data_IF_940537161379
#
_entry.id   IF_940537161379
#
_cell.length_a   1.000
_cell.length_b   1.000
_cell.length_c   1.000
_cell.angle_alpha   90.00
_cell.angle_beta   90.00
_cell.angle_gamma   90.00
#
_symmetry.space_group_name_H-M   'P 1'
#
loop_
_entity.id
_entity.type
_entity.pdbx_description
1 polymer ?
#
# COMPACT_ATOMS: atom_id res chain seq x y z
N UNK A 1 21.87 35.41 36.56
CA UNK A 1 22.33 34.45 35.42
C UNK A 1 21.45 33.45 36.02
N UNK A 2 20.28 33.08 34.38
CA UNK A 2 19.61 31.91 34.57
C UNK A 2 20.99 30.17 34.43
N UNK A 3 20.46 29.63 34.99
CA UNK A 3 21.28 28.37 35.34
C UNK A 3 21.09 27.47 33.99
N UNK A 4 22.48 26.93 33.58
CA UNK A 4 22.07 25.93 32.11
C UNK A 4 20.75 24.98 32.33
N UNK A 5 19.89 24.96 31.25
CA UNK A 5 18.86 23.74 31.17
C UNK A 5 19.71 22.81 30.90
N UNK A 6 19.41 21.03 31.85
CA UNK A 6 20.17 20.30 31.23
C UNK A 6 19.38 19.66 29.97
N UNK A 7 20.24 19.31 29.50
CA UNK A 7 19.99 19.06 27.77
C UNK A 7 18.89 17.74 27.65
N UNK A 8 18.14 17.48 26.91
CA UNK A 8 17.58 16.07 27.09
C UNK A 8 18.45 15.24 26.13
N UNK A 9 19.12 14.67 27.04
CA UNK A 9 19.61 12.75 26.56
C UNK A 9 18.78 12.52 25.47
N UNK A 10 19.43 11.46 24.55
CA UNK A 10 18.95 10.85 23.15
C UNK A 10 18.26 9.37 24.11
N UNK A 11 18.58 9.27 25.28
CA UNK A 11 17.59 8.33 25.80
C UNK A 11 16.84 8.90 27.32
N UNK A 12 16.26 10.00 26.66
CA UNK A 12 15.21 10.45 27.94
C UNK A 12 13.80 9.57 28.15
N UNK A 13 13.49 9.34 28.94
CA UNK A 13 11.85 8.53 28.95
C UNK A 13 11.02 8.83 27.89
N UNK A 14 11.18 10.40 27.86
CA UNK A 14 10.34 11.02 26.67
C UNK A 14 10.04 10.55 25.62
N UNK A 15 11.82 10.59 25.21
CA UNK A 15 12.02 10.84 23.86
C UNK A 15 11.68 9.35 22.85
N UNK A 16 12.07 8.28 24.37
CA UNK A 16 11.60 6.82 23.72
C UNK A 16 10.01 6.41 23.90
N UNK A 17 9.18 7.01 24.87
CA UNK A 17 8.17 6.61 24.23
C UNK A 17 7.51 7.64 22.90
N UNK A 18 7.79 9.28 23.05
CA UNK A 18 6.97 9.86 22.00
C UNK A 18 7.79 8.51 20.48
N UNK A 19 8.76 8.28 20.48
CA UNK A 19 9.23 7.44 19.17
C UNK A 19 8.11 5.98 19.18
N UNK A 20 8.00 5.25 20.39
CA UNK A 20 7.32 3.95 20.53
C UNK A 20 5.90 4.17 19.76
N UNK A 21 5.44 5.87 20.28
CA UNK A 21 4.33 5.76 19.73
C UNK A 21 4.05 6.26 18.75
N UNK A 22 4.62 7.20 17.61
CA UNK A 22 4.92 7.37 15.96
C UNK A 22 5.07 6.22 15.57
N UNK A 23 5.72 5.24 15.99
CA UNK A 23 6.28 4.02 15.70
C UNK A 23 5.27 2.97 15.61
N UNK A 24 4.02 3.21 16.40
CA UNK A 24 3.03 1.94 16.51
C UNK A 24 1.37 2.78 15.81
N UNK A 25 1.70 3.76 15.22
CA UNK A 25 0.69 4.49 14.12
C UNK A 25 -0.13 5.30 15.10
N UNK A 26 0.25 5.58 16.05
CA UNK A 26 -0.59 6.47 17.20
C UNK A 26 -0.37 8.12 17.07
N UNK A 27 -0.32 8.73 15.79
CA UNK A 27 0.08 10.19 15.80
C UNK A 27 -0.50 11.07 16.66
N UNK A 28 -1.86 10.98 16.97
CA UNK A 28 -2.53 12.06 18.34
C UNK A 28 -1.79 11.75 19.48
N UNK A 29 -1.86 10.57 20.04
CA UNK A 29 -0.41 10.00 21.27
C UNK A 29 0.88 10.62 21.24
N UNK A 30 1.14 10.73 20.31
CA UNK A 30 3.12 11.29 20.28
C UNK A 30 2.76 12.70 20.15
N UNK A 31 1.91 13.21 19.25
CA UNK A 31 1.45 14.73 19.70
C UNK A 31 1.47 14.93 20.89
N UNK A 32 0.50 14.41 21.68
CA UNK A 32 0.16 14.55 23.22
C UNK A 32 1.26 14.53 23.85
N UNK A 33 2.13 13.41 23.71
CA UNK A 33 3.18 13.22 24.98
C UNK A 33 4.32 14.47 24.55
N UNK A 34 4.75 14.31 23.15
CA UNK A 34 5.37 16.01 23.09
C UNK A 34 5.06 17.13 23.45
N UNK A 35 4.18 17.53 23.64
CA UNK A 35 3.45 18.57 24.24
C UNK A 35 3.25 18.32 25.72
N UNK A 36 3.31 17.32 26.38
CA UNK A 36 3.52 16.98 27.90
C UNK A 36 4.95 17.31 28.55
N UNK A 37 6.16 16.81 27.39
CA UNK A 37 6.97 16.55 27.44
C UNK A 37 7.86 18.32 27.89
N UNK A 38 7.18 18.95 26.62
CA UNK A 38 7.29 20.70 26.96
C UNK A 38 6.83 21.55 27.79
N UNK A 39 5.84 20.88 28.83
CA UNK A 39 4.94 21.64 29.84
C UNK A 39 6.10 20.96 31.06
N UNK A 40 6.80 19.91 31.02
CA UNK A 40 7.60 19.53 32.00
C UNK A 40 9.06 20.31 32.19
N UNK A 41 9.41 21.37 31.52
CA UNK A 41 10.41 22.07 31.01
C UNK A 41 12.01 21.29 30.66
N UNK A 42 11.34 20.04 29.91
CA UNK A 42 12.53 19.49 29.20
C UNK A 42 12.98 20.30 27.99
N UNK A 43 14.51 20.29 27.11
CA UNK A 43 14.36 20.68 25.95
C UNK A 43 13.99 19.40 25.03
N UNK A 44 13.21 20.02 24.73
CA UNK A 44 12.47 19.25 22.98
C UNK A 44 14.08 18.57 22.43
N UNK A 45 14.31 16.84 22.60
CA UNK A 45 14.96 16.21 21.37
C UNK A 45 14.71 16.33 20.55
N UNK A 46 15.44 16.73 19.22
CA UNK A 46 15.09 17.24 17.82
C UNK A 46 14.86 15.46 17.44
N UNK A 47 15.62 14.17 17.66
CA UNK A 47 14.60 12.49 17.25
C UNK A 47 13.70 12.33 17.44
N UNK A 48 12.69 12.85 19.12
CA UNK A 48 11.81 13.00 19.56
C UNK A 48 10.73 14.01 18.25
N UNK A 49 10.77 14.88 18.13
CA UNK A 49 10.54 15.64 17.17
C UNK A 49 10.36 15.57 15.81
N UNK A 50 10.98 14.91 15.23
CA UNK A 50 11.19 13.99 14.12
C UNK A 50 10.39 12.79 13.47
N UNK A 51 10.40 11.96 14.85
CA UNK A 51 9.82 11.05 14.94
C UNK A 51 8.09 11.53 14.76
N UNK A 52 7.70 12.42 15.79
CA UNK A 52 6.24 12.90 15.85
C UNK A 52 5.87 13.39 14.18
N UNK A 53 6.98 14.19 13.72
CA UNK A 53 6.36 15.07 12.45
C UNK A 53 6.28 13.89 11.07
N UNK A 54 7.56 12.63 11.55
CA UNK A 54 6.97 11.51 10.25
C UNK A 54 5.39 11.19 10.62
N UNK A 55 4.95 11.20 12.02
CA UNK A 55 3.71 10.35 12.28
C UNK A 55 2.74 11.40 11.44
N UNK A 56 3.03 12.77 11.99
CA UNK A 56 1.60 13.42 11.46
C UNK A 56 0.76 13.21 9.79
N UNK A 57 1.50 12.79 9.08
CA UNK A 57 1.07 11.85 7.42
C UNK A 57 -0.53 11.19 8.12
N UNK A 58 -0.19 10.28 9.19
CA UNK A 58 -1.12 9.37 9.33
C UNK A 58 -2.47 9.74 9.85
N UNK A 59 -2.38 11.46 9.82
CA UNK A 59 -3.81 11.95 10.73
C UNK A 59 -4.76 12.07 9.11
N UNK A 60 -6.31 11.87 9.96
CA UNK A 60 -7.08 12.38 8.53
C UNK A 60 -6.45 13.95 7.97
N UNK A 61 -6.68 14.81 6.71
CA UNK A 61 -6.23 15.90 6.04
C UNK A 61 -6.39 16.72 6.77
N UNK A 62 -7.78 17.27 7.54
CA UNK A 62 -8.06 18.16 8.38
C UNK A 62 -7.26 18.54 9.66
N UNK A 63 -6.94 17.43 10.30
CA UNK A 63 -6.15 17.53 11.53
C UNK A 63 -4.80 17.94 10.84
N UNK A 64 -4.20 16.92 10.21
CA UNK A 64 -2.74 17.23 9.66
C UNK A 64 -2.27 18.51 9.71
N UNK A 65 -2.53 19.11 8.64
CA UNK A 65 -2.50 20.77 8.35
C UNK A 65 -2.04 21.49 8.85
N UNK A 66 -2.77 21.93 10.48
CA UNK A 66 -2.81 22.80 11.14
C UNK A 66 -1.94 22.31 12.17
N UNK A 67 -1.78 20.60 12.57
CA UNK A 67 -0.52 19.87 13.07
C UNK A 67 1.05 20.73 12.18
N UNK A 68 0.80 20.11 11.37
CA UNK A 68 2.24 20.70 11.00
C UNK A 68 2.85 21.92 10.89
N UNK A 69 1.77 23.08 10.85
CA UNK A 69 2.02 24.53 11.37
C UNK A 69 2.29 24.77 11.99
N UNK A 70 1.46 24.17 13.19
CA UNK A 70 1.87 24.43 14.35
C UNK A 70 3.18 23.61 15.26
N UNK A 71 3.80 22.65 14.31
CA UNK A 71 5.02 22.23 14.92
C UNK A 71 5.87 23.02 14.33
N UNK A 72 5.19 23.12 12.77
CA UNK A 72 6.68 23.94 12.41
C UNK A 72 7.17 25.41 12.97
N UNK A 73 6.03 26.15 13.11
CA UNK A 73 6.07 27.46 14.14
C UNK A 73 6.96 27.22 15.50
N UNK A 74 6.49 26.10 15.71
CA UNK A 74 7.25 25.37 17.54
C UNK A 74 9.04 25.44 16.85
N UNK A 75 9.17 24.40 15.84
CA UNK A 75 10.75 24.28 14.84
C UNK A 75 11.02 25.77 15.37
N UNK A 76 10.52 26.95 14.61
CA UNK A 76 10.83 28.16 14.51
C UNK A 76 11.93 28.86 15.59
N UNK A 77 10.50 28.98 16.55
CA UNK A 77 10.95 29.43 17.80
C UNK A 77 12.14 28.97 18.87
N UNK A 78 12.20 27.91 18.43
CA UNK A 78 13.02 26.95 19.24
C UNK A 78 15.20 26.67 18.74
N UNK A 79 14.83 26.89 17.31
CA UNK A 79 15.94 27.61 16.35
C UNK A 79 16.53 25.89 16.20
N UNK A 80 15.35 25.10 16.26
CA UNK A 80 15.81 23.71 16.07
C UNK A 80 15.48 22.77 14.06
N UNK A 81 15.31 23.89 13.35
CA UNK A 81 15.52 24.07 11.87
C UNK A 81 16.79 23.69 11.27
N UNK A 82 17.60 24.68 12.25
CA UNK A 82 19.46 24.13 11.78
C UNK A 82 19.43 22.58 12.13
N UNK A 83 18.68 22.26 13.03
CA UNK A 83 18.83 20.60 13.05
C UNK A 83 18.31 19.47 11.55
N UNK A 84 19.71 18.84 11.24
CA UNK A 84 19.18 17.55 9.77
C UNK A 84 17.93 17.46 10.28
N UNK A 85 18.15 16.32 11.39
CA UNK A 85 16.21 15.37 11.44
C UNK A 85 15.35 16.23 11.46
N UNK A 86 14.80 16.64 12.40
CA UNK A 86 13.75 17.86 12.20
C UNK A 86 13.29 18.74 10.73
N UNK A 87 14.47 18.73 10.58
CA UNK A 87 14.23 19.71 9.22
C UNK A 87 13.98 18.61 7.97
N UNK A 88 14.58 17.65 7.93
CA UNK A 88 14.14 16.70 6.62
C UNK A 88 12.44 16.03 7.06
N UNK A 89 12.44 16.01 8.38
CA UNK A 89 11.11 15.61 8.51
C UNK A 89 10.08 16.20 8.53
N UNK A 90 10.81 17.77 8.34
CA UNK A 90 9.30 18.62 8.22
C UNK A 90 9.22 18.86 6.99
N UNK A 91 10.48 18.92 6.10
CA UNK A 91 9.87 19.02 4.43
C UNK A 91 9.31 17.87 4.31
N UNK A 92 9.64 16.38 4.09
CA UNK A 92 8.93 14.85 3.94
C UNK A 92 7.45 15.32 4.61
N UNK A 93 7.18 16.00 5.60
CA UNK A 93 5.62 16.05 6.23
C UNK A 93 5.57 17.04 5.05
N UNK A 94 5.66 18.42 4.69
CA UNK A 94 4.99 19.21 3.83
C UNK A 94 5.27 19.20 2.54
N UNK A 95 6.19 17.54 1.89
CA UNK A 95 6.03 17.14 0.68
C UNK A 95 4.81 15.92 0.70
N UNK A 96 4.40 15.23 1.91
CA UNK A 96 3.16 14.32 2.13
C UNK A 96 1.95 15.28 1.76
N UNK A 97 2.05 16.62 1.38
CA UNK A 97 0.82 17.38 1.64
C UNK A 97 0.47 18.04 0.60
N UNK A 98 -0.60 18.63 0.31
CA UNK A 98 -1.13 19.06 -0.93
C UNK A 98 -0.08 19.90 -2.03
N UNK A 99 -0.66 19.81 -3.30
CA UNK A 99 0.22 20.82 -4.06
C UNK A 99 1.21 22.08 -3.65
N UNK A 100 0.59 23.01 -3.23
CA UNK A 100 0.68 24.18 -2.57
C UNK A 100 2.07 24.63 -1.70
N UNK A 101 1.78 23.13 -1.03
CA UNK A 101 3.14 22.66 0.27
C UNK A 101 4.08 22.42 -0.65
N UNK A 102 4.47 21.66 -1.57
CA UNK A 102 5.20 20.99 -2.35
C UNK A 102 6.17 21.94 -2.47
N UNK A 103 5.76 23.48 -2.72
CA UNK A 103 6.58 25.03 -2.61
C UNK A 103 6.97 25.42 -1.94
N UNK A 104 6.71 25.20 -0.41
CA UNK A 104 7.20 25.38 0.55
C UNK A 104 8.04 24.27 1.07
N UNK A 105 7.49 22.71 0.94
CA UNK A 105 9.07 22.06 0.98
C UNK A 105 10.35 22.28 0.52
N UNK A 106 10.19 22.40 -0.52
CA UNK A 106 11.54 23.08 -1.88
C UNK A 106 11.94 24.27 -1.30
N UNK A 107 11.16 25.13 -1.04
CA UNK A 107 11.90 26.50 -0.32
C UNK A 107 12.45 26.46 1.10
N UNK A 108 11.94 25.61 1.82
CA UNK A 108 12.92 24.72 2.90
C UNK A 108 14.29 24.10 2.74
N UNK A 109 14.35 23.31 1.42
CA UNK A 109 15.09 22.68 0.95
C UNK A 109 16.42 23.96 0.31
N UNK A 110 16.08 24.56 -0.15
CA UNK A 110 16.89 25.81 -0.84
C UNK A 110 17.56 26.62 0.41
N UNK A 111 16.59 27.30 1.64
CA UNK A 111 17.27 27.69 2.74
C UNK A 111 17.94 26.82 3.39
N UNK A 112 17.89 25.12 3.60
CA UNK A 112 19.14 24.71 4.13
C UNK A 112 20.50 25.05 4.24
N UNK A 113 21.33 25.54 5.18
CA UNK A 113 22.41 25.83 5.15
C UNK A 113 23.18 24.71 4.47
N UNK A 114 24.29 25.43 3.71
CA UNK A 114 25.27 23.98 2.93
C UNK A 114 26.16 23.23 3.72
N UNK A 115 26.18 23.52 4.85
CA UNK A 115 27.16 22.56 5.83
C UNK A 115 25.45 21.12 6.18
N UNK A 116 25.04 21.20 6.15
CA UNK A 116 23.80 20.53 6.56
C UNK A 116 24.44 19.34 5.14
N UNK A 117 25.11 17.85 5.91
CA UNK A 117 24.95 16.54 5.67
C UNK A 117 24.22 16.28 4.55
N UNK A 118 24.89 16.44 3.23
CA UNK A 118 24.64 15.49 2.14
C UNK A 118 23.20 14.47 2.21
N UNK A 119 24.00 13.66 2.90
CA UNK A 119 22.93 11.95 2.85
C UNK A 119 21.08 12.57 3.63
N UNK A 120 21.16 13.90 4.41
CA UNK A 120 19.92 14.72 5.00
C UNK A 120 19.01 15.02 3.67
N UNK A 121 20.11 15.54 3.07
CA UNK A 121 19.32 16.48 1.82
C UNK A 121 19.09 15.62 0.65
N UNK A 122 19.53 14.74 0.73
CA UNK A 122 19.29 13.64 -0.27
C UNK A 122 17.77 12.67 -0.56
N UNK A 123 18.02 12.43 0.90
CA UNK A 123 16.86 11.59 1.80
C UNK A 123 15.38 12.62 1.48
N UNK A 124 15.62 13.91 2.14
CA UNK A 124 14.22 14.90 1.76
C UNK A 124 13.93 15.14 0.38
N UNK A 125 15.17 14.93 -0.69
CA UNK A 125 14.95 15.61 -2.16
C UNK A 125 14.09 14.19 -2.78
N UNK A 126 14.48 13.21 -2.18
CA UNK A 126 14.10 11.80 -2.54
C UNK A 126 12.40 11.91 -1.86
N UNK A 127 11.90 12.33 -1.16
CA UNK A 127 10.86 12.18 -0.87
C UNK A 127 10.08 12.91 -0.93
N UNK A 128 10.68 14.62 -1.51
CA UNK A 128 9.62 15.35 -2.32
C UNK A 128 9.35 15.05 -3.96
N UNK A 129 10.66 14.10 -4.49
CA UNK A 129 10.28 13.82 -6.11
C UNK A 129 9.58 12.76 -5.76
N UNK A 130 9.27 11.87 -4.91
CA UNK A 130 8.28 10.65 -4.53
C UNK A 130 6.87 11.64 -4.38
N UNK A 131 6.73 12.44 -4.09
CA UNK A 131 5.24 12.93 -3.86
C UNK A 131 4.72 13.98 -4.90
N UNK A 132 5.67 14.67 -5.70
CA UNK A 132 5.77 15.16 -6.49
C UNK A 132 5.24 14.20 -7.97
N UNK A 133 5.73 13.47 -8.34
CA UNK A 133 5.62 12.24 -9.14
C UNK A 133 4.17 11.24 -8.65
N UNK A 134 3.93 11.30 -7.36
CA UNK A 134 2.34 10.76 -6.77
C UNK A 134 1.26 12.18 -7.02
N UNK A 135 1.64 13.18 -7.38
CA UNK A 135 0.87 14.56 -7.61
C UNK A 135 0.57 14.54 -8.84
N UNK A 136 1.66 13.78 -9.52
CA UNK A 136 1.00 13.69 -11.18
C UNK A 136 2.14 15.01 -12.00
N UNK A 137 2.90 15.43 -11.25
CA UNK A 137 3.39 16.80 -11.41
C UNK A 137 4.85 16.78 -11.76
N UNK A 138 4.75 15.91 -12.80
CA UNK A 138 6.17 15.66 -13.81
C UNK A 138 6.80 16.39 -14.03
N UNK A 139 6.27 18.24 -14.54
CA UNK A 139 7.40 18.95 -14.68
C UNK A 139 7.97 19.36 -13.18
N UNK A 140 7.44 19.64 -12.42
CA UNK A 140 7.99 19.76 -11.39
C UNK A 140 9.50 18.78 -10.45
N UNK A 141 8.29 17.63 -10.47
CA UNK A 141 9.72 16.49 -10.32
C UNK A 141 10.96 16.40 -11.46
N UNK A 142 10.66 17.01 -12.72
CA UNK A 142 11.91 16.52 -13.74
C UNK A 142 12.25 18.14 -12.70
N UNK A 143 12.17 19.21 -12.86
CA UNK A 143 13.18 19.98 -12.79
C UNK A 143 13.65 20.57 -10.95
N UNK A 144 12.70 19.82 -10.27
CA UNK A 144 13.56 19.33 -9.08
C UNK A 144 15.24 18.38 -9.66
N UNK A 145 14.79 17.07 -10.31
CA UNK A 145 15.74 15.85 -10.27
C UNK A 145 17.02 16.36 -10.86
N UNK A 146 16.63 17.34 -11.75
CA UNK A 146 17.67 18.59 -12.67
C UNK A 146 18.30 18.93 -11.78
N UNK A 147 17.60 19.84 -10.88
CA UNK A 147 18.08 20.63 -9.80
C UNK A 147 18.88 19.96 -8.61
N UNK A 148 19.17 18.77 -8.26
CA UNK A 148 19.80 17.87 -7.54
C UNK A 148 21.50 17.76 -7.85
N UNK A 149 22.03 18.16 -6.39
CA UNK A 149 23.81 18.28 -6.74
C UNK A 149 23.90 16.70 -6.63
N UNK A 150 23.47 15.61 -5.89
CA UNK A 150 23.75 14.32 -5.86
C UNK A 150 22.52 13.35 -6.14
N UNK A 151 22.63 12.07 -6.51
CA UNK A 151 22.11 11.67 -7.27
C UNK A 151 22.03 10.24 -6.81
N UNK A 152 21.61 9.80 -6.07
CA UNK A 152 21.13 8.11 -5.73
C UNK A 152 20.75 7.55 -6.32
N UNK A 153 20.80 5.82 -6.80
CA UNK A 153 20.46 5.12 -7.08
C UNK A 153 18.71 5.15 -6.64
N UNK A 154 18.12 5.68 -5.61
CA UNK A 154 16.76 5.76 -5.61
C UNK A 154 16.44 6.76 -6.10
N UNK A 155 16.94 8.33 -5.87
CA UNK A 155 16.60 8.94 -7.03
C UNK A 155 16.07 8.92 -8.47
N UNK A 156 17.28 8.08 -8.82
CA UNK A 156 16.48 7.73 -10.75
C UNK A 156 16.20 6.65 -10.45
N UNK A 157 15.61 5.51 -9.43
CA UNK A 157 14.59 4.77 -9.81
C UNK A 157 13.07 5.19 -9.01
N UNK A 158 13.45 6.53 -8.60
CA UNK A 158 11.73 7.23 -8.25
C UNK A 158 11.40 7.74 -9.62
N UNK A 159 12.02 8.98 -9.94
CA UNK A 159 11.96 9.47 -11.37
C UNK A 159 11.36 8.11 -12.77
N UNK A 160 12.57 7.12 -13.42
CA UNK A 160 12.24 6.48 -14.12
C UNK A 160 10.62 5.56 -13.59
N UNK A 161 10.47 5.38 -12.27
CA UNK A 161 9.03 4.58 -11.86
C UNK A 161 7.99 5.46 -12.08
N UNK A 162 8.15 7.06 -11.30
CA UNK A 162 7.18 8.11 -11.91
C UNK A 162 7.00 8.10 -13.11
N UNK A 163 7.67 8.19 -14.30
CA UNK A 163 7.84 8.65 -15.20
C UNK A 163 6.67 7.70 -15.58
N UNK A 164 7.20 6.09 -15.47
CA UNK A 164 6.81 5.27 -16.43
C UNK A 164 5.24 4.58 -15.72
N UNK A 165 4.88 5.23 -14.85
CA UNK A 165 3.68 4.97 -14.29
C UNK A 165 2.24 6.61 -14.91
N UNK A 166 3.19 7.45 -15.12
CA UNK A 166 2.47 8.24 -16.08
C UNK A 166 1.93 8.46 -16.75
N UNK A 167 2.86 7.21 -17.53
CA UNK A 167 2.85 7.00 -19.52
C UNK A 167 3.53 7.77 -20.34
N UNK A 168 4.43 8.26 -19.38
CA UNK A 168 5.64 8.98 -20.34
C UNK A 168 6.93 8.21 -20.22
N UNK A 169 6.84 6.87 -21.22
CA UNK A 169 7.30 5.72 -21.17
C UNK A 169 8.63 5.86 -21.91
N UNK A 170 8.79 6.83 -23.40
CA UNK A 170 9.66 7.47 -23.56
C UNK A 170 10.70 8.12 -23.44
N UNK A 171 10.25 8.86 -22.20
CA UNK A 171 11.10 10.05 -21.40
C UNK A 171 11.71 8.74 -19.66
N UNK A 172 10.75 7.81 -19.61
CA UNK A 172 11.28 7.02 -18.60
C UNK A 172 12.73 6.24 -19.59
N UNK A 173 12.59 5.89 -20.99
CA UNK A 173 13.89 4.96 -21.37
C UNK A 173 14.49 6.02 -21.01
N UNK A 174 14.88 7.28 -22.06
CA UNK A 174 15.99 8.14 -21.77
C UNK A 174 16.73 8.26 -20.59
N UNK A 175 15.90 8.69 -19.54
CA UNK A 175 16.25 8.73 -18.38
C UNK A 175 17.35 7.66 -17.75
N UNK A 176 16.74 6.20 -17.97
CA UNK A 176 16.88 4.70 -17.83
C UNK A 176 18.65 4.77 -18.26
N UNK A 177 18.44 5.12 -19.69
CA UNK A 177 19.93 5.28 -20.53
C UNK A 177 20.90 6.03 -19.87
N UNK A 178 20.27 7.25 -19.43
CA UNK A 178 21.19 7.76 -18.62
C UNK A 178 21.97 7.61 -17.24
N UNK A 179 21.24 6.44 -16.14
CA UNK A 179 21.50 5.98 -15.44
C UNK A 179 23.38 5.28 -15.35
N UNK A 180 24.22 5.82 -14.04
CA UNK A 180 25.46 5.56 -13.91
C UNK A 180 25.34 4.30 -13.62
N UNK A 181 24.22 3.60 -12.49
CA UNK A 181 24.51 1.92 -12.87
C UNK A 181 23.07 1.56 -12.74
N UNK A 182 22.95 0.50 -13.65
CA UNK A 182 21.46 -0.09 -13.26
C UNK A 182 20.96 -1.25 -12.61
N UNK A 183 19.97 -1.38 -12.09
CA UNK A 183 20.04 -2.85 -10.63
C UNK A 183 18.73 -3.61 -10.88
N UNK A 184 18.24 -4.50 -10.64
CA UNK A 184 17.11 -5.10 -10.76
C UNK A 184 15.59 -4.38 -10.18
N UNK A 185 15.84 -3.34 -9.60
CA UNK A 185 15.02 -2.36 -9.16
C UNK A 185 14.31 -1.09 -10.47
N UNK A 186 15.78 -0.47 -11.16
CA UNK A 186 15.23 0.31 -12.18
C UNK A 186 14.50 -0.47 -13.23
N UNK A 187 15.23 -1.64 -13.57
CA UNK A 187 14.73 -2.69 -14.29
C UNK A 187 13.31 -2.88 -14.01
N UNK A 188 12.68 -3.23 -13.11
CA UNK A 188 11.31 -3.67 -12.81
C UNK A 188 10.40 -2.44 -12.61
N UNK A 189 11.30 -1.23 -12.15
CA UNK A 189 10.38 -0.13 -12.49
C UNK A 189 9.83 0.21 -13.94
N UNK A 190 10.66 0.15 -14.96
CA UNK A 190 10.38 0.19 -16.39
C UNK A 190 9.27 -0.95 -16.85
N UNK A 191 9.76 -1.63 -16.61
CA UNK A 191 9.11 -3.00 -16.77
C UNK A 191 7.49 -3.19 -16.18
N UNK A 192 7.27 -2.85 -14.79
CA UNK A 192 5.87 -2.51 -14.30
C UNK A 192 4.75 -1.10 -14.54
N UNK A 193 6.09 -0.24 -15.33
CA UNK A 193 5.55 0.92 -16.09
C UNK A 193 4.90 0.72 -17.29
N UNK A 194 5.67 -0.22 -17.83
CA UNK A 194 4.97 -0.93 -19.16
C UNK A 194 3.90 -1.88 -19.46
N UNK A 195 4.14 -1.99 -18.39
CA UNK A 195 3.11 -3.01 -18.27
C UNK A 195 1.51 -2.47 -17.71
N UNK A 196 1.94 -1.48 -16.70
CA UNK A 196 0.55 -0.90 -16.39
C UNK A 196 -0.01 -0.03 -17.53
N UNK A 197 0.73 0.10 -18.30
CA UNK A 197 0.12 0.95 -20.03
C UNK A 197 -0.27 -0.37 -21.04
N UNK A 198 -0.24 -1.12 -20.53
CA UNK A 198 -0.79 -2.18 -21.22
C UNK A 198 0.29 -2.32 -23.28
N UNK A 199 1.83 -1.97 -22.99
CA UNK A 199 2.48 -2.56 -23.83
C UNK A 199 3.13 -3.18 -23.62
N UNK A 200 2.43 -4.22 -23.42
CA UNK A 200 2.89 -5.83 -23.22
C UNK A 200 4.56 -6.38 -23.59
N UNK A 201 4.56 -6.20 -25.24
CA UNK A 201 5.24 -6.55 -25.83
C UNK A 201 6.67 -5.90 -25.55
N UNK A 202 6.69 -4.60 -25.18
CA UNK A 202 8.24 -3.89 -25.11
C UNK A 202 8.34 -4.19 -23.54
N UNK A 203 7.49 -4.14 -22.52
CA UNK A 203 7.95 -4.97 -21.32
C UNK A 203 8.61 -5.96 -21.47
N UNK A 204 8.12 -7.11 -22.81
CA UNK A 204 8.40 -8.31 -22.44
C UNK A 204 9.38 -7.98 -23.36
N UNK A 205 10.13 -7.42 -24.02
CA UNK A 205 11.37 -7.22 -25.08
C UNK A 205 12.29 -6.21 -23.62
N UNK A 206 12.28 -5.14 -22.56
CA UNK A 206 12.55 -4.93 -21.77
C UNK A 206 13.12 -6.17 -20.44
N UNK A 207 12.53 -6.93 -20.16
CA UNK A 207 12.44 -8.20 -19.67
C UNK A 207 13.15 -8.86 -19.97
N UNK A 208 13.68 -9.17 -21.80
CA UNK A 208 14.28 -10.31 -22.04
C UNK A 208 15.75 -9.47 -21.90
N UNK A 209 15.84 -7.89 -21.81
CA UNK A 209 16.80 -7.62 -21.72
C UNK A 209 17.56 -7.43 -20.68
N UNK A 210 16.93 -7.56 -19.55
CA UNK A 210 17.74 -7.39 -17.91
C UNK A 210 19.30 -8.51 -18.25
N UNK A 211 19.82 -8.34 -17.74
CA UNK A 211 20.73 -9.01 -17.26
C UNK A 211 21.03 -9.95 -15.82
N UNK A 212 20.01 -9.38 -15.39
CA UNK A 212 19.83 -10.22 -13.66
C UNK A 212 18.27 -10.55 -13.65
N UNK A 213 17.56 -11.30 -13.72
CA UNK A 213 16.13 -11.73 -13.09
C UNK A 213 16.42 -12.08 -12.10
N UNK A 214 15.47 -11.56 -10.88
CA UNK A 214 15.13 -11.95 -9.39
C UNK A 214 14.00 -11.99 -9.51
N UNK A 215 13.08 -13.23 -8.10
CA UNK A 215 11.91 -13.09 -8.10
C UNK A 215 10.86 -12.37 -8.35
N UNK A 216 11.40 -10.63 -8.03
CA UNK A 216 10.58 -9.87 -7.90
C UNK A 216 10.47 -9.53 -9.70
N UNK A 217 11.29 -9.51 -10.39
CA UNK A 217 11.32 -9.08 -12.06
C UNK A 217 10.46 -9.99 -12.72
N UNK A 218 10.59 -11.46 -12.34
CA UNK A 218 9.21 -12.63 -13.06
C UNK A 218 7.90 -12.13 -12.22
N UNK A 219 7.55 -12.14 -10.76
CA UNK A 219 6.60 -11.73 -9.88
C UNK A 219 5.46 -10.31 -11.20
N UNK A 220 6.64 -9.81 -11.11
CA UNK A 220 6.20 -8.50 -12.02
C UNK A 220 5.48 -8.55 -13.40
N UNK A 221 6.43 -9.14 -14.30
CA UNK A 221 5.67 -10.00 -15.55
C UNK A 221 4.19 -10.78 -15.32
N UNK A 222 4.39 -11.79 -14.68
CA UNK A 222 3.48 -12.72 -14.28
C UNK A 222 2.06 -11.55 -14.13
N UNK A 223 2.25 -10.90 -12.91
CA UNK A 223 1.24 -9.53 -12.68
C UNK A 223 0.75 -8.77 -13.40
N UNK A 224 1.21 -8.80 -14.22
CA UNK A 224 1.23 -7.71 -15.14
C UNK A 224 0.36 -8.08 -16.36
N UNK A 225 0.77 -9.48 -16.83
CA UNK A 225 0.17 -10.10 -18.21
C UNK A 225 -1.55 -10.61 -17.66
N UNK A 226 -1.46 -10.97 -16.06
CA UNK A 226 -2.44 -11.21 -15.46
C UNK A 226 -3.24 -10.14 -15.27
N UNK A 227 -2.99 -9.20 -15.10
CA UNK A 227 -4.16 -7.78 -15.42
C UNK A 227 -4.52 -7.47 -16.83
N UNK A 228 -3.94 -8.12 -17.99
CA UNK A 228 -4.27 -7.94 -19.48
C UNK A 228 -4.92 -9.30 -19.85
N UNK A 229 -4.87 -9.92 -18.72
CA UNK A 229 -5.68 -11.27 -19.39
C UNK A 229 -5.10 -12.73 -19.81
N UNK A 230 -3.85 -12.30 -20.20
CA UNK A 230 -3.09 -13.18 -21.05
C UNK A 230 -2.45 -14.22 -19.94
N UNK A 231 -3.28 -14.84 -19.53
CA UNK A 231 -3.26 -15.95 -18.44
C UNK A 231 -1.92 -17.40 -19.14
N UNK A 232 -2.37 -17.46 -20.02
CA UNK A 232 -0.71 -18.24 -20.92
C UNK A 232 0.66 -17.47 -20.77
N UNK A 233 0.46 -16.69 -21.15
CA UNK A 233 1.98 -15.76 -20.92
C UNK A 233 2.17 -15.84 -19.66
N UNK A 234 1.57 -15.45 -18.35
CA UNK A 234 1.66 -15.80 -17.00
C UNK A 234 2.31 -16.89 -17.29
N UNK A 235 1.66 -18.10 -17.25
CA UNK A 235 1.80 -19.43 -16.71
C UNK A 235 3.43 -19.94 -17.44
N UNK A 236 3.14 -19.74 -18.62
CA UNK A 236 4.54 -19.73 -19.34
C UNK A 236 5.71 -18.79 -18.53
N UNK A 237 5.48 -17.60 -17.99
CA UNK A 237 6.46 -17.28 -17.13
C UNK A 237 6.92 -17.89 -15.52
N UNK A 238 5.98 -18.50 -15.46
CA UNK A 238 5.69 -18.56 -14.24
C UNK A 238 6.69 -20.61 -14.18
N UNK A 239 5.99 -21.08 -15.01
CA UNK A 239 6.78 -22.34 -15.30
C UNK A 239 8.47 -21.96 -15.71
N UNK A 240 8.85 -21.12 -15.89
CA UNK A 240 10.54 -20.76 -16.69
C UNK A 240 11.28 -20.01 -15.43
N UNK A 241 10.51 -20.12 -14.01
CA UNK A 241 11.19 -19.78 -12.77
C UNK A 241 11.18 -20.81 -12.22
N UNK A 242 13.29 -21.19 -12.17
CA UNK A 242 13.77 -22.02 -11.70
C UNK A 242 13.35 -22.46 -9.64
N UNK A 243 13.19 -20.93 -9.18
CA UNK A 243 13.01 -21.21 -8.03
C UNK A 243 11.40 -20.22 -7.15
N UNK A 244 10.12 -21.16 -6.89
CA UNK A 244 9.13 -20.06 -6.82
C UNK A 244 9.20 -20.07 -5.34
N UNK A 245 9.00 -19.04 -5.07
CA UNK A 245 8.80 -18.53 -3.59
C UNK A 245 7.11 -18.33 -3.65
N UNK A 246 6.74 -17.78 -2.57
CA UNK A 246 5.29 -17.52 -1.58
C UNK A 246 5.04 -16.96 -2.86
N UNK A 247 5.66 -15.67 -2.82
CA UNK A 247 5.06 -14.70 -3.92
C UNK A 247 4.70 -15.18 -5.28
N UNK A 248 5.63 -15.94 -5.68
CA UNK A 248 5.42 -16.15 -7.27
C UNK A 248 4.01 -17.45 -7.33
N UNK A 249 3.88 -18.14 -6.45
CA UNK A 249 2.47 -18.95 -5.88
C UNK A 249 1.33 -18.20 -6.01
N UNK A 250 1.81 -17.20 -4.72
CA UNK A 250 0.42 -16.60 -4.81
C UNK A 250 -0.11 -15.59 -6.22
N UNK A 251 0.83 -15.14 -6.97
CA UNK A 251 0.52 -14.22 -7.99
C UNK A 251 0.15 -15.29 -8.90
N UNK A 252 0.47 -16.42 -9.56
CA UNK A 252 -0.17 -17.38 -9.98
C UNK A 252 -1.55 -17.70 -9.57
N UNK A 253 -1.92 -17.98 -8.42
CA UNK A 253 -3.06 -18.12 -7.79
C UNK A 253 -4.18 -17.14 -7.70
N UNK A 254 -3.59 -16.16 -7.77
CA UNK A 254 -4.61 -14.53 -8.18
C UNK A 254 -5.10 -14.25 -9.67
N UNK A 255 -4.03 -14.46 -10.52
CA UNK A 255 -3.69 -14.53 -12.04
C UNK A 255 -4.83 -15.47 -12.44
N UNK A 256 -5.26 -16.62 -12.28
CA UNK A 256 -6.08 -18.20 -12.50
C UNK A 256 -7.27 -17.50 -11.69
N UNK A 257 -7.65 -17.19 -10.28
CA UNK A 257 -8.63 -16.56 -9.81
C UNK A 257 -9.75 -15.19 -10.45
N UNK A 258 -8.42 -14.26 -11.11
CA UNK A 258 -9.21 -13.04 -11.45
C UNK A 258 -9.34 -13.21 -12.83
N UNK A 259 -9.00 -14.31 -13.77
CA UNK A 259 -9.58 -13.84 -15.17
C UNK A 259 -10.16 -15.43 -14.80
N UNK A 260 -11.65 -16.12 -14.23
CA UNK A 260 -12.24 -17.10 -14.73
C UNK A 260 -12.19 -18.28 -14.40
N UNK A 261 -10.38 -18.83 -14.55
CA UNK A 261 -9.70 -19.96 -14.68
C UNK A 261 -10.17 -20.42 -13.18
N UNK A 262 -11.08 -20.43 -12.48
CA UNK A 262 -10.95 -20.97 -11.21
C UNK A 262 -10.32 -22.39 -11.02
N UNK A 263 -10.67 -23.06 -11.64
CA UNK A 263 -10.49 -24.56 -11.62
C UNK A 263 -8.78 -25.18 -11.51
N UNK A 264 -7.93 -24.35 -12.42
CA UNK A 264 -6.97 -23.75 -13.04
C UNK A 264 -6.05 -23.33 -11.43
N UNK A 265 -6.90 -22.59 -11.14
CA UNK A 265 -6.25 -21.66 -9.58
C UNK A 265 -5.66 -22.67 -8.61
N UNK A 266 -6.90 -23.71 -8.62
CA UNK A 266 -7.11 -24.37 -7.50
C UNK A 266 -5.65 -25.91 -7.66
N UNK A 267 -5.86 -25.73 -9.04
CA UNK A 267 -4.97 -26.64 -9.20
C UNK A 267 -3.12 -26.21 -9.33
N UNK A 268 -3.17 -24.72 -9.00
CA UNK A 268 -1.64 -24.43 -9.07
C UNK A 268 -1.62 -24.63 -7.66
N UNK A 269 -2.40 -24.32 -6.42
CA UNK A 269 -2.81 -24.57 -5.04
C UNK A 269 -2.50 -25.89 -5.09
N UNK A 270 -2.97 -26.33 -5.49
CA UNK A 270 -2.66 -28.09 -5.08
C UNK A 270 -1.10 -28.40 -5.71
N UNK A 271 -0.47 -28.10 -6.28
CA UNK A 271 1.10 -28.37 -6.84
C UNK A 271 1.76 -27.33 -5.38
N UNK A 272 1.47 -26.45 -5.07
CA UNK A 272 2.03 -26.01 -4.20
C UNK A 272 2.44 -26.36 -2.63
N UNK A 273 1.29 -26.76 -2.51
CA UNK A 273 1.23 -27.85 -1.19
C UNK A 273 2.07 -29.58 -1.59
N UNK A 274 2.28 -30.05 -2.71
CA UNK A 274 2.50 -31.23 -2.82
C UNK A 274 4.15 -31.32 -1.80
N UNK A 275 4.27 -32.48 -1.66
CA UNK A 275 5.59 -33.06 -0.84
C UNK A 275 6.84 -32.11 -0.31
N UNK A 276 7.38 -32.13 -1.83
CA UNK A 276 8.15 -31.89 -2.47
C UNK A 276 9.05 -30.88 -2.79
N UNK A 277 7.43 -30.04 -2.79
CA UNK A 277 7.79 -28.81 -2.98
C UNK A 277 7.55 -27.51 -1.87
N UNK A 278 6.16 -28.31 -0.86
CA UNK A 278 5.18 -27.44 0.13
C UNK A 278 5.89 -26.41 0.47
N UNK A 279 4.83 -25.35 -0.06
CA UNK A 279 5.12 -23.83 0.43
C UNK A 279 4.20 -23.50 1.41
N UNK A 280 4.25 -22.96 2.68
CA UNK A 280 3.17 -22.88 3.44
C UNK A 280 2.28 -21.52 3.00
N UNK A 281 1.00 -21.40 2.48
CA UNK A 281 0.43 -20.77 2.44
C UNK A 281 0.17 -19.53 3.25
N UNK A 282 -0.33 -18.31 2.88
CA UNK A 282 -0.68 -17.23 3.91
C UNK A 282 -2.03 -16.71 3.86
N UNK A 283 -2.67 -15.66 4.31
CA UNK A 283 -3.67 -14.85 3.94
C UNK A 283 -4.41 -14.62 2.38
N UNK A 284 -3.66 -14.05 1.79
CA UNK A 284 -3.40 -14.16 0.58
C UNK A 284 -3.46 -14.95 -0.58
N UNK A 285 -2.88 -16.13 -0.18
CA UNK A 285 -2.94 -17.32 -0.89
C UNK A 285 -4.28 -17.98 -0.63
N UNK A 286 -5.06 -17.67 0.57
CA UNK A 286 -6.25 -18.33 1.01
C UNK A 286 -7.22 -17.41 0.51
N UNK A 287 -7.41 -15.93 0.71
CA UNK A 287 -8.26 -15.22 -0.09
C UNK A 287 -8.55 -15.79 -1.50
N UNK A 288 -7.34 -16.11 -2.43
CA UNK A 288 -7.88 -16.13 -4.03
C UNK A 288 -8.00 -17.59 -4.21
N UNK A 289 -7.50 -18.29 -3.02
CA UNK A 289 -7.79 -19.63 -3.46
C UNK A 289 -9.81 -19.73 -2.59
N UNK A 290 -10.12 -19.31 -2.08
CA UNK A 290 -11.45 -19.14 -1.67
C UNK A 290 -12.45 -18.48 -2.84
N UNK A 291 -12.08 -17.28 -2.86
CA UNK A 291 -12.30 -16.58 -4.16
C UNK A 291 -12.91 -17.87 -5.85
N UNK A 292 -11.64 -18.58 -5.92
CA UNK A 292 -11.89 -19.30 -6.76
C UNK A 292 -12.54 -20.38 -6.79
N UNK A 293 -13.37 -20.88 -5.36
CA UNK A 293 -13.64 -22.11 -4.69
C UNK A 293 -15.09 -21.00 -5.12
N UNK A 294 -15.55 -19.98 -4.85
CA UNK A 294 -16.96 -19.37 -4.77
C UNK A 294 -17.29 -19.32 -6.27
N UNK A 295 -16.20 -18.92 -7.13
CA UNK A 295 -16.40 -18.80 -8.62
C UNK A 295 -17.13 -20.17 -8.59
N UNK A 296 -16.32 -21.54 -8.30
CA UNK A 296 -17.00 -23.26 -8.93
C UNK A 296 -17.82 -23.03 -7.74
N UNK A 297 -18.71 -22.69 -7.19
CA UNK A 297 -19.77 -23.15 -6.23
C UNK A 297 -18.43 -24.38 -5.33
N UNK A 298 -17.71 -24.44 -5.09
CA UNK A 298 -17.15 -25.78 -4.75
C UNK A 298 -17.07 -25.66 -3.09
N UNK A 299 -18.60 -25.38 -2.34
CA UNK A 299 -18.56 -25.54 -0.60
C UNK A 299 -17.41 -26.85 -0.09
N UNK A 300 -17.47 -27.69 -0.81
CA UNK A 300 -16.59 -28.72 0.08
C UNK A 300 -15.07 -28.80 -0.02
N UNK A 301 -14.37 -28.32 -1.39
CA UNK A 301 -13.26 -27.93 -0.62
C UNK A 301 -13.00 -26.41 -0.29
N UNK A 302 -14.05 -25.37 -0.22
CA UNK A 302 -13.86 -24.09 0.48
C UNK A 302 -14.24 -24.49 2.43
N UNK A 303 -14.75 -25.45 2.45
CA UNK A 303 -15.31 -25.96 4.04
C UNK A 303 -13.56 -26.83 4.42
N UNK A 304 -13.51 -27.66 3.58
CA UNK A 304 -11.71 -27.82 3.97
C UNK A 304 -10.54 -26.95 3.95
N UNK A 305 -10.56 -26.36 2.88
CA UNK A 305 -9.79 -25.22 3.01
C UNK A 305 -9.73 -23.96 4.48
N UNK A 306 -10.62 -23.79 4.93
CA UNK A 306 -11.33 -22.99 5.95
C UNK A 306 -10.74 -23.82 7.43
N UNK A 307 -10.35 -24.94 7.45
CA UNK A 307 -10.61 -26.20 8.27
C UNK A 307 -9.10 -25.79 8.23
N UNK A 308 -8.23 -25.73 7.42
CA UNK A 308 -6.90 -25.65 7.15
C UNK A 308 -6.14 -24.85 7.70
N UNK A 309 -7.03 -23.38 7.18
CA UNK A 309 -6.17 -22.06 7.65
C UNK A 309 -6.29 -22.29 8.86
N UNK A 310 -7.47 -22.97 9.60
CA UNK A 310 -6.96 -23.14 11.18
C UNK A 310 -5.76 -24.03 12.01
N UNK A 311 -6.10 -24.78 10.79
CA UNK A 311 -4.15 -25.97 11.03
C UNK A 311 -3.43 -25.17 10.64
N UNK A 312 -2.96 -24.56 10.02
CA UNK A 312 -1.34 -23.84 9.18
C UNK A 312 -1.66 -22.30 10.37
N UNK A 313 -2.51 -22.16 11.51
CA UNK A 313 -2.34 -21.30 12.03
C UNK A 313 -3.01 -19.67 11.49
N UNK A 314 -3.47 -19.44 10.28
CA UNK A 314 -3.96 -18.48 9.54
C UNK A 314 -5.25 -17.80 9.82
N UNK A 315 -4.95 -16.29 10.98
CA UNK A 315 -5.89 -15.99 11.74
C UNK A 315 -7.30 -15.08 10.52
N UNK A 316 -8.37 -15.26 10.54
CA UNK A 316 -9.38 -14.65 9.74
C UNK A 316 -9.77 -13.27 9.68
N UNK A 317 -8.94 -12.67 9.17
CA UNK A 317 -8.98 -11.11 8.87
C UNK A 317 -10.37 -11.06 8.72
N UNK A 318 -10.78 -9.40 8.37
CA UNK A 318 -11.75 -8.93 7.11
C UNK A 318 -12.36 -9.19 6.27
N UNK A 319 -10.70 -9.34 5.40
CA UNK A 319 -10.73 -9.79 4.12
C UNK A 319 -11.33 -10.86 3.95
N UNK A 320 -10.90 -11.90 4.54
CA UNK A 320 -11.11 -13.85 4.32
C UNK A 320 -12.13 -13.55 4.76
N UNK A 321 -13.12 -13.20 5.67
CA UNK A 321 -14.14 -13.60 5.89
C UNK A 321 -15.34 -13.12 5.06
N UNK A 322 -14.89 -11.72 4.28
CA UNK A 322 -16.10 -11.39 3.63
C UNK A 322 -15.21 -12.00 2.05
N UNK A 323 -14.70 -12.80 1.89
CA UNK A 323 -14.50 -14.02 0.94
C UNK A 323 -14.87 -15.07 1.30
N UNK A 324 -15.31 -15.38 2.57
CA UNK A 324 -15.74 -17.13 2.71
C UNK A 324 -17.31 -16.77 2.91
N UNK A 325 -17.99 -15.27 3.06
CA UNK A 325 -19.31 -14.76 2.50
C UNK A 325 -19.80 -15.46 1.29
N UNK A 326 -18.47 -14.34 0.31
CA UNK A 326 -18.75 -14.91 -0.80
C UNK A 326 -19.13 -16.33 -1.24
N UNK A 327 -18.05 -16.93 -1.19
CA UNK A 327 -18.09 -18.66 -1.30
C UNK A 327 -19.82 -19.14 -0.68
N UNK A 328 -20.25 -19.03 0.67
CA UNK A 328 -21.08 -19.26 1.57
C UNK A 328 -22.51 -19.00 0.73
N UNK A 329 -22.56 -17.65 0.35
CA UNK A 329 -23.32 -17.22 -0.18
C UNK A 329 -24.11 -17.83 -1.69
N UNK A 330 -22.66 -17.72 -2.71
CA UNK A 330 -22.89 -18.35 -3.70
C UNK A 330 -23.32 -20.16 -3.86
N UNK A 331 -22.79 -20.93 -2.49
CA UNK A 331 -23.04 -22.56 -2.55
C UNK A 331 -24.01 -22.42 -1.63
N UNK A 332 -24.80 -21.53 -1.33
CA UNK A 332 -26.59 -21.60 -0.77
C UNK A 332 -26.43 -21.73 0.94
N UNK A 333 -25.53 -21.43 1.15
CA UNK A 333 -25.62 -21.58 3.07
C UNK A 333 -25.12 -20.33 3.47
N UNK A 334 -27.07 -19.77 3.52
CA UNK A 334 -26.98 -18.35 3.99
C UNK A 334 -26.93 -18.10 5.42
N UNK A 335 -26.83 -19.01 6.37
CA UNK A 335 -26.92 -18.82 7.77
C UNK A 335 -25.84 -18.08 8.34
N UNK A 336 -24.61 -19.20 7.81
CA UNK A 336 -23.19 -18.93 7.68
C UNK A 336 -22.98 -17.79 7.17
N UNK A 337 -23.16 -18.00 5.83
CA UNK A 337 -22.63 -16.35 5.46
C UNK A 337 -23.15 -15.45 6.22
N UNK A 338 -24.22 -15.05 7.11
CA UNK A 338 -25.12 -14.39 8.36
C UNK A 338 -24.22 -13.96 9.19
N UNK A 339 -24.02 -15.17 9.71
CA UNK A 339 -22.55 -15.19 11.13
C UNK A 339 -21.43 -14.55 10.79
N UNK A 340 -21.38 -14.60 9.79
CA UNK A 340 -19.83 -14.24 9.08
C UNK A 340 -20.03 -12.71 8.97
N UNK A 341 -20.74 -12.43 8.47
CA UNK A 341 -20.60 -11.32 7.86
C UNK A 341 -21.62 -10.36 9.55
N UNK A 342 -21.93 -10.67 10.56
CA UNK A 342 -22.70 -9.94 11.84
C UNK A 342 -20.89 -9.68 12.74
N UNK A 343 -19.76 -11.08 12.59
CA UNK A 343 -19.19 -11.08 13.11
C UNK A 343 -17.77 -9.80 12.71
N UNK A 344 -17.86 -9.25 11.73
CA UNK A 344 -17.18 -8.29 10.17
C UNK A 344 -16.71 -6.67 11.85
N UNK A 345 -15.63 -6.68 11.50
CA UNK A 345 -15.04 -5.41 12.68
C UNK A 345 -15.56 -3.86 11.43
N UNK A 346 -15.26 -4.49 10.50
CA UNK A 346 -15.77 -3.51 9.36
C UNK A 346 -16.51 -4.24 8.46
N UNK A 347 -17.50 -3.43 7.82
CA UNK A 347 -18.58 -3.77 6.69
C UNK A 347 -18.57 -2.70 5.88
N UNK A 348 -17.52 -3.41 4.61
CA UNK A 348 -17.45 -2.52 3.16
C UNK A 348 -18.39 -2.73 2.58
N UNK A 349 -18.04 -2.17 0.66
CA UNK A 349 -19.02 -2.55 -0.22
C UNK A 349 -18.82 -3.49 -0.10
N UNK A 350 -17.89 -3.91 -0.03
CA UNK A 350 -17.65 -5.66 -1.00
C UNK A 350 -18.13 -6.79 -0.22
N UNK A 351 -18.38 -6.53 1.02
CA UNK A 351 -19.01 -7.68 2.24
C UNK A 351 -20.53 -7.25 1.74
N UNK A 352 -21.41 -6.05 1.89
CA UNK A 352 -22.56 -5.48 1.38
C UNK A 352 -23.12 -6.26 -0.09
N UNK A 353 -21.95 -6.12 -1.00
CA UNK A 353 -21.99 -6.32 -2.03
C UNK A 353 -22.45 -7.97 -2.51
N UNK A 354 -21.57 -8.92 -1.88
CA UNK A 354 -21.72 -10.44 -1.92
C UNK A 354 -23.06 -11.06 -1.32
N UNK A 355 -23.22 -10.16 -0.12
CA UNK A 355 -24.50 -10.41 0.61
C UNK A 355 -25.69 -10.00 -0.40
N UNK A 356 -25.58 -9.54 -0.71
CA UNK A 356 -26.94 -8.63 -1.58
C UNK A 356 -26.99 -9.61 -3.07
N UNK A 357 -25.82 -9.79 -3.47
CA UNK A 357 -25.67 -11.34 -4.76
C UNK A 357 -26.18 -12.56 -4.61
N UNK A 358 -26.15 -12.98 -3.19
CA UNK A 358 -26.45 -14.28 -2.54
C UNK A 358 -27.83 -13.73 -2.10
N UNK A 359 -28.21 -13.01 -1.44
CA UNK A 359 -30.06 -13.07 -1.16
C UNK A 359 -30.61 -12.78 -2.72
N UNK A 360 -29.82 -12.43 -3.61
CA UNK A 360 -30.93 -11.99 -4.83
C UNK A 360 -30.84 -13.59 -5.63
N UNK A 361 -29.53 -14.22 -5.76
CA UNK A 361 -29.38 -15.82 -6.03
C UNK A 361 -30.37 -16.70 -5.60
N UNK A 362 -30.76 -16.73 -4.47
CA UNK A 362 -31.83 -17.90 -3.56
C UNK A 362 -33.09 -17.12 -3.91
N UNK A 363 -33.47 -16.14 -4.19
CA UNK A 363 -34.90 -15.07 -3.97
C UNK A 363 -35.13 -15.19 -2.74
N UNK A 364 -34.74 -15.33 -1.61
CA UNK A 364 -34.51 -15.15 -0.54
C UNK A 364 -35.14 -14.03 0.30
N UNK A 365 -36.46 -13.19 0.61
CA UNK A 365 -36.98 -12.15 0.44
C UNK A 365 -37.00 -11.72 2.12
N UNK A 366 -36.62 -13.04 3.35
CA UNK A 366 -36.85 -12.90 4.84
C UNK A 366 -35.29 -12.09 4.83
N UNK A 367 -33.96 -13.01 4.11
CA UNK A 367 -32.97 -12.45 4.37
C UNK A 367 -32.51 -10.84 3.67
N UNK A 368 -32.94 -10.43 2.97
CA UNK A 368 -33.32 -9.00 2.45
C UNK A 368 -33.47 -8.17 3.38
N UNK A 369 -34.87 -8.38 3.98
CA UNK A 369 -35.18 -7.67 5.22
C UNK A 369 -34.37 -7.52 6.35
N UNK A 370 -33.50 -8.70 6.80
CA UNK A 370 -32.76 -8.74 7.66
C UNK A 370 -31.13 -7.87 7.38
N UNK A 371 -31.02 -7.77 6.10
CA UNK A 371 -29.72 -7.08 5.50
C UNK A 371 -30.24 -5.45 5.54
N UNK A 372 -31.51 -4.94 4.99
CA UNK A 372 -31.83 -3.74 5.33
C UNK A 372 -31.43 -2.87 6.74
N UNK A 373 -32.16 -3.82 7.59
CA UNK A 373 -32.18 -3.38 8.78
C UNK A 373 -30.78 -3.09 9.35
N UNK A 374 -29.65 -4.33 8.92
CA UNK A 374 -28.22 -3.97 9.83
C UNK A 374 -27.42 -3.17 8.83
N UNK A 375 -28.30 -2.51 7.89
CA UNK A 375 -26.94 -1.20 6.95
C UNK A 375 -27.91 -0.03 7.25
N UNK A 376 -29.04 0.32 8.43
CA UNK A 376 -29.42 1.62 8.84
C UNK A 376 -28.54 2.62 9.68
N UNK A 377 -27.69 1.99 10.27
CA UNK A 377 -26.46 2.94 10.65
C UNK A 377 -25.33 3.76 9.73
N UNK A 378 -25.36 3.20 8.09
CA UNK A 378 -24.78 3.60 7.12
C UNK A 378 -25.32 4.68 6.35
N UNK A 379 -25.79 5.91 6.23
CA UNK A 379 -26.82 6.60 5.78
C UNK A 379 -26.56 6.73 4.22
N UNK A 380 -25.12 6.72 3.80
CA UNK A 380 -24.71 6.89 2.48
C UNK A 380 -25.56 6.00 1.76
N UNK A 381 -25.74 4.69 1.54
CA UNK A 381 -26.22 3.67 0.84
C UNK A 381 -26.78 3.36 -0.15
N UNK A 382 -27.96 3.84 1.16
CA UNK A 382 -29.24 3.83 0.51
C UNK A 382 -30.10 4.47 -0.88
N UNK A 383 -29.22 5.32 -1.58
CA UNK A 383 -29.64 5.46 -2.59
C UNK A 383 -29.10 5.10 -3.76
N UNK A 384 -28.54 4.23 -3.61
CA UNK A 384 -27.89 3.03 -4.40
C UNK A 384 -28.91 2.07 -4.61
N UNK A 385 -28.96 1.67 -3.44
CA UNK A 385 -30.07 0.48 -3.38
C UNK A 385 -31.56 0.39 -3.62
N UNK A 386 -31.70 2.22 -3.47
CA UNK A 386 -33.03 2.14 -3.99
C UNK A 386 -33.31 1.85 -5.90
N UNK A 387 -31.97 2.69 -6.42
CA UNK A 387 -32.08 2.52 -7.64
C UNK A 387 -32.24 0.65 -8.45
N UNK A 388 -31.95 -0.06 -7.71
CA UNK A 388 -31.92 -1.10 -8.20
C UNK A 388 -33.63 -1.99 -8.42
N UNK A 389 -34.09 -1.46 -7.31
CA UNK A 389 -35.93 -1.60 -6.78
C UNK A 389 -36.69 -1.22 -7.95
N UNK A 390 -36.23 -0.55 -8.96
CA UNK A 390 -37.00 0.07 -10.17
C UNK A 390 -36.42 -0.46 -11.49
N UNK A 391 -35.62 -1.68 -12.12
CA UNK A 391 -35.50 -2.53 -13.08
C UNK A 391 -35.64 -3.91 -12.56
N UNK A 392 -36.37 -4.39 -11.51
CA UNK A 392 -36.90 -5.80 -11.19
C UNK A 392 -38.29 -5.49 -11.30
N UNK A 393 -38.84 -4.77 -11.14
CA UNK A 393 -40.67 -4.90 -11.24
C UNK A 393 -41.43 -4.45 -12.34
N UNK A 394 -40.80 -5.08 -13.40
CA UNK A 394 -41.95 -4.77 -14.92
C UNK A 394 -40.73 -6.12 -15.55
#
# INVERSE_FOLDING_TARGET
MRAPRAAGGFNSPWTITIRAAADQGRPLRAIALYLASLRSSCRPCPFALAAVLKSVPRLPEHDALPAAASLHGHLLRLGLLSHPYPHAALSHLYSRLLPPHHDHARGLLDDAPAALHSHSRLVSSNSLLASLLRAGDITAARAMFEAMPERDVVSWNSMVAGLAKAGHLDEAIELFDQMPETNAASWNALVSGFMAQGHLAQAQELFERMPIRNNVSWITMISGYAKAGDVQAAANLFDRMDSKDLYAWNAMISCYAQNGCAREALGIFNRMLKPHIWVAPNEKTFSSVISACSQLGDLRFGLWVESFMGYVGVHLDDHLRTALIDLYTKSGQMDRAFDLFRGLRSRDVVSYSAMIVGCGMHVMQDYWKKLVLASLPCQANIRLILQWNTTLLW
#
